data_IF_396383570912
#
_entry.id   IF_396383570912
#
_cell.length_a   1.000
_cell.length_b   1.000
_cell.length_c   1.000
_cell.angle_alpha   90.00
_cell.angle_beta   90.00
_cell.angle_gamma   90.00
#
_symmetry.space_group_name_H-M   'P 1'
#
loop_
_entity.id
_entity.type
_entity.pdbx_description
1 polymer ?
#
# COMPACT_ATOMS: atom_id res chain seq x y z
N UNK A 1 -10.84 -37.79 -2.11
CA UNK A 1 -9.96 -36.59 -3.48
C UNK A 1 -10.53 -35.50 -3.05
N UNK A 2 -11.82 -35.24 -2.35
CA UNK A 2 -12.41 -33.82 -2.47
C UNK A 2 -12.02 -32.39 -1.73
N UNK A 3 -11.34 -33.21 -0.55
CA UNK A 3 -10.95 -31.85 0.33
C UNK A 3 -9.80 -31.40 -0.04
N UNK A 4 -8.94 -31.42 -1.41
CA UNK A 4 -7.53 -30.61 -1.39
C UNK A 4 -8.61 -29.76 -2.64
N UNK A 5 -9.41 -30.19 -3.19
CA UNK A 5 -9.79 -29.48 -4.44
C UNK A 5 -10.64 -28.02 -3.65
N UNK A 6 -11.68 -28.08 -2.26
CA UNK A 6 -12.15 -26.92 -2.00
C UNK A 6 -10.86 -26.09 -1.41
N UNK A 7 -10.17 -27.16 -0.07
CA UNK A 7 -9.00 -26.14 0.54
C UNK A 7 -7.99 -25.28 -0.46
N UNK A 8 -8.25 -25.48 -1.68
CA UNK A 8 -7.29 -24.75 -2.75
C UNK A 8 -7.85 -23.95 -3.67
N UNK A 9 -9.43 -23.69 -4.00
CA UNK A 9 -10.63 -22.75 -4.06
C UNK A 9 -10.89 -21.76 -3.29
N UNK A 10 -10.78 -21.79 -1.69
CA UNK A 10 -10.96 -21.10 -1.05
C UNK A 10 -9.89 -19.87 -0.62
N UNK A 11 -8.43 -20.63 -0.76
CA UNK A 11 -6.95 -20.01 -0.88
C UNK A 11 -7.19 -19.28 -2.45
N UNK A 12 -7.15 -19.46 -3.27
CA UNK A 12 -7.53 -19.37 -4.70
C UNK A 12 -8.61 -17.72 -4.39
N UNK A 13 -9.39 -17.57 -3.82
CA UNK A 13 -10.63 -16.99 -3.90
C UNK A 13 -9.82 -15.91 -2.70
N UNK A 14 -9.74 -16.30 -1.23
CA UNK A 14 -8.73 -15.28 -0.16
C UNK A 14 -7.77 -14.70 -1.37
N UNK A 15 -6.68 -14.90 -2.20
CA UNK A 15 -5.42 -14.11 -2.65
C UNK A 15 -6.55 -13.10 -3.65
N UNK A 16 -7.31 -13.96 -4.61
CA UNK A 16 -7.84 -12.66 -5.15
C UNK A 16 -8.67 -11.43 -4.31
N UNK A 17 -9.07 -11.81 -3.28
CA UNK A 17 -9.61 -10.57 -2.31
C UNK A 17 -8.52 -10.03 -1.89
N UNK A 18 -7.59 -10.23 -1.82
CA UNK A 18 -6.47 -9.41 -0.65
C UNK A 18 -5.39 -8.80 -1.99
N UNK A 19 -5.44 -9.01 -3.22
CA UNK A 19 -5.13 -8.44 -4.38
C UNK A 19 -5.89 -7.47 -5.10
N UNK A 20 -7.28 -7.19 -4.78
CA UNK A 20 -7.61 -6.52 -5.11
C UNK A 20 -7.81 -5.41 -4.03
N UNK A 21 -7.96 -5.78 -2.73
CA UNK A 21 -7.61 -4.49 -1.65
C UNK A 21 -6.74 -4.37 -2.09
N UNK A 22 -5.50 -4.76 -2.01
CA UNK A 22 -4.09 -3.79 -2.51
C UNK A 22 -4.31 -2.72 -3.34
N UNK A 23 -4.39 -3.68 -4.64
CA UNK A 23 -5.08 -2.75 -6.12
C UNK A 23 -5.54 -1.71 -5.42
N UNK A 24 -6.70 -1.90 -4.98
CA UNK A 24 -7.60 -0.43 -4.91
C UNK A 24 -7.13 0.39 -3.91
N UNK A 25 -6.50 0.09 -2.63
CA UNK A 25 -5.78 0.66 -1.94
C UNK A 25 -4.64 2.23 -1.83
N UNK A 26 -3.74 0.92 -3.48
CA UNK A 26 -2.67 1.67 -4.17
C UNK A 26 -3.35 2.98 -5.39
N UNK A 27 -4.56 2.11 -5.91
CA UNK A 27 -5.05 3.07 -6.86
C UNK A 27 -6.16 4.50 -6.57
N UNK A 28 -6.52 4.06 -4.99
CA UNK A 28 -6.92 5.45 -4.54
C UNK A 28 -5.77 6.30 -4.28
N UNK A 29 -4.72 5.80 -3.81
CA UNK A 29 -3.63 6.40 -3.01
C UNK A 29 -2.94 7.61 -3.97
N UNK A 30 -2.64 6.55 -5.64
CA UNK A 30 -1.87 7.35 -6.29
C UNK A 30 -3.09 8.27 -7.26
N UNK A 31 -4.36 8.28 -7.10
CA UNK A 31 -5.74 9.02 -7.38
C UNK A 31 -5.34 10.59 -6.59
N UNK A 32 -4.86 9.90 -5.44
CA UNK A 32 -5.00 11.45 -4.92
C UNK A 32 -3.31 12.04 -4.72
N UNK A 33 -2.22 11.32 -5.07
CA UNK A 33 -1.37 11.94 -5.44
C UNK A 33 -0.77 12.31 -6.97
N UNK A 34 -1.57 12.35 -7.87
CA UNK A 34 -1.96 13.10 -8.73
C UNK A 34 -2.53 14.28 -8.63
N UNK A 35 -4.05 14.21 -8.29
CA UNK A 35 -5.19 15.19 -7.98
C UNK A 35 -5.00 16.55 -7.18
N UNK A 36 -3.74 16.00 -6.17
CA UNK A 36 -3.21 16.68 -5.14
C UNK A 36 -4.37 17.50 -4.44
N UNK A 37 -5.52 17.91 -5.17
CA UNK A 37 -6.67 19.00 -4.80
C UNK A 37 -7.94 17.84 -4.41
N UNK A 38 -8.73 18.45 -3.22
CA UNK A 38 -9.43 17.16 -2.69
C UNK A 38 -10.98 17.35 -3.77
N UNK A 39 -11.05 18.40 -3.98
CA UNK A 39 -11.89 18.63 -4.92
C UNK A 39 -12.11 17.60 -6.39
N UNK A 40 -11.20 17.43 -6.72
CA UNK A 40 -10.50 17.00 -7.90
C UNK A 40 -11.10 15.27 -7.62
N UNK A 41 -9.70 15.21 -6.34
CA UNK A 41 -9.81 13.87 -5.77
C UNK A 41 -11.19 13.10 -5.47
N UNK A 42 -12.23 13.86 -4.62
CA UNK A 42 -13.68 13.08 -4.33
C UNK A 42 -14.16 12.96 -5.44
N UNK A 43 -14.14 13.34 -6.84
CA UNK A 43 -14.89 13.03 -7.40
C UNK A 43 -13.94 11.78 -8.34
N UNK A 44 -12.72 11.67 -8.68
CA UNK A 44 -12.40 10.31 -9.31
C UNK A 44 -12.32 9.50 -8.63
N UNK A 45 -12.23 9.66 -6.78
CA UNK A 45 -12.50 8.59 -5.79
C UNK A 45 -13.43 8.09 -6.39
N UNK A 46 -14.22 8.41 -6.36
CA UNK A 46 -16.49 8.00 -6.48
C UNK A 46 -16.15 6.90 -7.45
N UNK A 47 -15.50 7.62 -9.01
CA UNK A 47 -15.16 6.88 -10.07
C UNK A 47 -14.69 5.15 -10.11
N UNK A 48 -13.76 5.65 -9.33
CA UNK A 48 -12.60 4.36 -9.62
C UNK A 48 -13.57 3.41 -8.36
N UNK A 49 -14.40 3.93 -7.43
CA UNK A 49 -15.07 2.93 -6.42
C UNK A 49 -15.91 2.33 -7.18
N UNK A 50 -16.57 3.08 -8.25
CA UNK A 50 -17.73 2.62 -9.06
C UNK A 50 -17.28 1.56 -10.11
N UNK A 51 -16.23 1.75 -10.39
CA UNK A 51 -15.39 0.57 -11.30
C UNK A 51 -15.18 -0.83 -10.82
N UNK A 52 -15.08 -0.51 -9.23
CA UNK A 52 -14.49 -1.31 -8.60
C UNK A 52 -15.80 -2.25 -8.33
N UNK A 53 -17.01 -1.32 -7.77
CA UNK A 53 -18.24 -2.19 -7.44
C UNK A 53 -18.81 -2.85 -8.60
N UNK A 54 -18.91 -2.16 -9.62
CA UNK A 54 -19.47 -2.62 -10.96
C UNK A 54 -18.92 -4.14 -11.38
N UNK A 55 -18.23 -5.03 -10.73
CA UNK A 55 -17.21 -5.89 -11.03
C UNK A 55 -17.55 -6.65 -9.84
N UNK A 56 -17.80 -6.63 -8.87
CA UNK A 56 -18.18 -7.30 -7.51
C UNK A 56 -18.77 -8.74 -7.44
N UNK A 57 -19.73 -8.66 -8.25
CA UNK A 57 -20.38 -9.95 -8.11
C UNK A 57 -20.16 -10.74 -9.13
N UNK A 58 -18.61 -10.87 -9.96
CA UNK A 58 -17.91 -11.85 -10.57
C UNK A 58 -17.35 -13.15 -10.22
N UNK A 59 -18.39 -14.42 -10.56
CA UNK A 59 -17.91 -15.73 -9.83
C UNK A 59 -16.86 -16.76 -10.60
N UNK A 60 -16.79 -16.12 -11.79
CA UNK A 60 -15.47 -17.36 -12.47
C UNK A 60 -13.98 -16.52 -12.15
N UNK A 61 -13.52 -17.81 -11.52
CA UNK A 61 -11.91 -17.37 -11.07
C UNK A 61 -11.10 -17.18 -12.30
N UNK A 62 -11.11 -17.49 -12.75
CA UNK A 62 -9.74 -17.00 -14.12
C UNK A 62 -10.45 -15.86 -14.94
N UNK A 63 -11.73 -15.27 -15.46
CA UNK A 63 -12.17 -13.88 -15.41
C UNK A 63 -12.23 -12.60 -14.23
N UNK A 64 -11.41 -13.32 -12.99
CA UNK A 64 -11.45 -12.40 -11.50
C UNK A 64 -9.65 -12.37 -12.17
N UNK A 65 -9.08 -13.18 -11.97
CA UNK A 65 -7.57 -13.12 -12.16
C UNK A 65 -7.41 -12.19 -13.43
N UNK A 66 -7.90 -12.36 -15.05
CA UNK A 66 -7.54 -11.79 -15.87
C UNK A 66 -7.98 -10.43 -15.55
N UNK A 67 -9.00 -9.64 -15.02
CA UNK A 67 -9.61 -8.62 -14.28
C UNK A 67 -8.12 -7.90 -13.70
N UNK A 68 -8.12 -8.41 -12.82
CA UNK A 68 -6.93 -8.12 -11.48
C UNK A 68 -5.58 -7.83 -12.18
N UNK A 69 -5.42 -8.60 -13.30
CA UNK A 69 -3.94 -8.60 -13.70
C UNK A 69 -3.79 -7.33 -14.76
N UNK A 70 -5.35 -7.01 -15.86
CA UNK A 70 -5.53 -6.21 -16.32
C UNK A 70 -5.45 -4.42 -15.49
N UNK A 71 -6.07 -4.63 -14.62
CA UNK A 71 -6.42 -3.45 -13.33
C UNK A 71 -4.90 -2.90 -12.65
N UNK A 72 -3.98 -4.32 -12.37
CA UNK A 72 -2.67 -4.15 -12.32
C UNK A 72 -1.53 -3.26 -13.13
N UNK A 73 -1.86 -3.55 -14.60
CA UNK A 73 -0.89 -2.98 -15.51
C UNK A 73 -1.70 -1.90 -15.79
N UNK A 74 -2.84 -1.63 -15.90
CA UNK A 74 -3.22 -0.09 -15.93
C UNK A 74 -3.01 0.53 -14.65
N UNK A 75 -2.64 0.11 -13.30
CA UNK A 75 -2.38 0.90 -12.23
C UNK A 75 -0.65 0.96 -12.34
N UNK A 76 -0.07 0.41 -12.97
CA UNK A 76 1.55 0.28 -13.19
C UNK A 76 2.18 1.38 -14.13
N UNK A 77 1.42 1.25 -15.25
CA UNK A 77 0.87 2.16 -16.55
C UNK A 77 1.20 3.82 -16.11
N UNK A 78 0.20 4.18 -15.00
CA UNK A 78 -0.27 5.40 -14.25
C UNK A 78 -0.08 5.35 -13.16
N UNK A 79 1.12 4.93 -12.89
CA UNK A 79 1.79 5.05 -11.17
C UNK A 79 2.48 6.37 -11.04
N UNK A 80 2.33 7.45 -10.23
CA UNK A 80 2.88 8.55 -9.53
C UNK A 80 4.29 8.39 -9.83
N UNK A 81 5.47 8.93 -10.34
CA UNK A 81 6.93 9.05 -9.99
C UNK A 81 7.33 9.16 -9.20
N UNK A 82 6.48 10.27 -8.55
CA UNK A 82 7.29 10.25 -6.97
C UNK A 82 6.24 10.29 -5.96
N UNK A 83 5.48 9.63 -5.35
CA UNK A 83 3.95 9.27 -4.65
C UNK A 83 4.55 10.31 -3.51
N UNK A 84 3.07 10.59 -2.61
CA UNK A 84 3.68 10.90 -1.31
C UNK A 84 4.32 9.85 -0.08
N UNK A 85 5.01 10.11 0.13
CA UNK A 85 5.21 9.13 1.86
C UNK A 85 5.24 9.85 2.85
N UNK A 86 4.52 9.49 3.98
CA UNK A 86 4.50 10.15 5.18
C UNK A 86 6.01 10.17 5.48
N UNK A 87 6.47 11.45 6.84
CA UNK A 87 7.64 11.71 6.50
C UNK A 87 8.73 10.12 7.59
N UNK A 88 7.73 9.71 8.46
CA UNK A 88 8.59 8.98 9.12
C UNK A 88 8.66 7.67 8.51
N UNK A 89 7.96 7.38 7.60
CA UNK A 89 7.57 5.76 6.79
C UNK A 89 8.91 5.87 6.11
N UNK A 90 9.31 4.57 5.63
CA UNK A 90 10.39 4.29 4.50
C UNK A 90 10.52 5.14 3.48
N UNK A 91 11.21 5.46 2.73
CA UNK A 91 11.32 6.50 2.22
C UNK A 91 10.81 7.75 2.11
N UNK A 92 10.59 8.17 3.50
CA UNK A 92 9.88 9.51 3.88
C UNK A 92 10.91 10.28 4.15
N UNK A 93 11.39 11.36 4.05
CA UNK A 93 12.20 12.37 4.45
C UNK A 93 12.46 12.37 6.13
N UNK A 94 11.87 11.80 6.69
CA UNK A 94 12.82 11.93 8.52
C UNK A 94 11.91 10.06 8.82
N UNK A 95 12.39 9.46 7.95
CA UNK A 95 12.90 7.88 7.84
C UNK A 95 14.47 8.04 8.27
N UNK A 96 14.52 7.11 9.72
CA UNK A 96 15.73 6.53 10.59
C UNK A 96 16.26 8.21 10.75
N UNK A 97 15.94 9.38 10.95
CA UNK A 97 16.06 10.69 11.62
C UNK A 97 16.87 10.51 12.76
N UNK A 98 16.28 9.54 13.56
CA UNK A 98 16.55 9.47 15.19
C UNK A 98 16.43 8.12 15.76
N UNK A 99 17.28 6.97 14.72
CA UNK A 99 17.02 5.62 15.29
C UNK A 99 17.49 5.45 16.84
N UNK A 100 17.34 4.69 17.44
CA UNK A 100 17.02 4.49 18.69
C UNK A 100 18.40 4.05 18.83
N UNK A 101 19.69 4.03 19.83
CA UNK A 101 20.99 3.79 20.10
C UNK A 101 20.97 2.13 20.17
N UNK A 102 21.71 1.85 19.94
CA UNK A 102 22.21 0.65 19.66
C UNK A 102 22.50 0.09 21.13
N UNK A 103 21.80 -1.23 21.68
CA UNK A 103 22.37 -1.73 23.09
C UNK A 103 23.70 -1.76 23.33
N UNK A 104 23.65 -0.99 24.35
CA UNK A 104 25.57 -1.44 25.08
C UNK A 104 25.89 0.54 24.78
N UNK A 105 25.54 1.14 24.40
CA UNK A 105 26.12 2.97 23.88
C UNK A 105 24.95 3.15 24.82
N UNK A 106 25.94 3.94 26.30
CA UNK A 106 25.22 5.26 26.35
C UNK A 106 25.38 6.61 26.23
N UNK A 107 24.49 7.41 25.78
CA UNK A 107 24.81 8.98 25.72
C UNK A 107 25.08 9.48 27.05
N UNK A 108 26.01 9.74 27.59
CA UNK A 108 26.60 10.08 28.71
C UNK A 108 26.90 12.16 28.57
N UNK A 109 26.08 12.72 29.01
CA UNK A 109 25.60 13.87 29.28
C UNK A 109 26.67 14.95 30.21
N UNK A 110 28.31 14.49 30.01
CA UNK A 110 28.88 15.25 30.79
C UNK A 110 29.66 16.61 30.21
N UNK A 111 29.33 16.85 28.84
CA UNK A 111 29.56 18.57 28.57
C UNK A 111 30.76 19.14 28.72
N UNK A 112 31.88 17.75 28.39
CA UNK A 112 33.03 18.24 29.60
C UNK A 112 33.45 18.53 30.81
N UNK A 113 33.37 17.63 31.19
CA UNK A 113 33.35 17.79 33.26
C UNK A 113 34.34 16.52 34.18
N UNK A 114 34.92 15.61 32.71
CA UNK A 114 35.55 14.65 32.85
C UNK A 114 36.61 14.58 34.05
N UNK A 115 36.85 15.33 34.47
CA UNK A 115 38.04 15.74 35.06
C UNK A 115 37.91 16.03 36.09
N UNK A 116 36.67 16.94 36.53
CA UNK A 116 36.46 17.46 38.04
C UNK A 116 36.13 16.89 38.74
N UNK A 117 36.58 15.49 39.33
CA UNK A 117 35.91 14.93 40.87
C UNK A 117 37.05 15.16 41.81
#
# INVERSE_FOLDING_TARGET
MSGASTAAYLARRAAQKERVRILYRRALKDTLNWAVHRHLFYQDASDLREKFEANKHVEDLDTIDKMIDAGEATYNKWRHPDPYIVPWAPGGSKFTRNPVPPSGIEIVYDYGREEND
#
